data_IF_475895750297
#
_entry.id   IF_475895750297
#
_cell.length_a   1.000
_cell.length_b   1.000
_cell.length_c   1.000
_cell.angle_alpha   90.00
_cell.angle_beta   90.00
_cell.angle_gamma   90.00
#
_symmetry.space_group_name_H-M   'P 1'
#
loop_
_entity.id
_entity.type
_entity.pdbx_description
1 polymer ?
#
# COMPACT_ATOMS: atom_id res chain seq x y z
N UNK A 1 56.63 -15.56 3.57
CA UNK A 1 55.33 -15.37 3.49
C UNK A 1 54.50 -14.99 2.54
N UNK A 2 54.24 -15.26 1.63
CA UNK A 2 53.29 -14.98 0.06
C UNK A 2 52.12 -13.42 0.85
N UNK A 3 52.36 -12.58 0.22
CA UNK A 3 51.38 -11.85 0.44
C UNK A 3 51.23 -11.42 -1.17
N UNK A 4 50.17 -11.99 -1.47
CA UNK A 4 49.50 -11.54 -3.32
C UNK A 4 49.20 -10.15 -3.23
N UNK A 5 50.25 -9.29 -4.04
CA UNK A 5 49.47 -8.24 -4.57
C UNK A 5 48.80 -8.22 -5.39
N UNK A 6 47.42 -7.41 -5.16
CA UNK A 6 46.06 -7.56 -5.93
C UNK A 6 45.86 -6.28 -6.40
N UNK A 7 46.99 -6.14 -7.63
CA UNK A 7 47.41 -4.86 -8.63
C UNK A 7 45.96 -4.47 -8.97
N UNK A 8 45.02 -4.05 -8.58
CA UNK A 8 44.12 -3.63 -9.98
C UNK A 8 44.24 -2.82 -10.64
N UNK A 9 44.59 -3.03 -12.12
CA UNK A 9 44.99 -1.78 -13.13
C UNK A 9 44.20 -0.67 -13.70
N UNK A 10 43.42 0.12 -12.70
CA UNK A 10 43.04 1.20 -13.70
C UNK A 10 44.01 2.33 -13.83
N UNK A 11 44.44 2.63 -15.10
CA UNK A 11 44.76 3.99 -15.20
C UNK A 11 43.61 4.60 -15.77
N UNK A 12 43.61 5.97 -14.68
CA UNK A 12 44.62 7.12 -15.05
C UNK A 12 45.06 8.02 -13.79
N UNK A 13 46.11 7.99 -13.31
CA UNK A 13 46.93 9.95 -12.96
C UNK A 13 46.38 10.32 -11.53
N UNK A 14 46.83 9.44 -10.35
CA UNK A 14 47.03 9.59 -9.31
C UNK A 14 47.16 9.44 -7.98
N UNK A 15 48.52 9.15 -7.75
CA UNK A 15 48.33 8.18 -6.24
C UNK A 15 48.17 8.96 -4.69
N UNK A 16 47.54 8.36 -4.04
CA UNK A 16 47.32 8.80 -2.77
C UNK A 16 46.82 7.32 -2.17
N UNK A 17 48.12 6.99 -1.12
CA UNK A 17 48.73 6.16 -0.28
C UNK A 17 46.50 5.57 0.35
N UNK A 18 46.32 4.42 0.47
CA UNK A 18 44.55 3.68 0.99
C UNK A 18 45.48 3.16 2.21
N UNK A 19 45.25 3.70 3.15
CA UNK A 19 45.20 3.86 4.31
C UNK A 19 44.03 3.43 4.58
N UNK A 20 44.54 2.03 4.77
CA UNK A 20 43.47 0.81 5.35
C UNK A 20 42.00 1.72 6.15
N UNK A 21 40.93 1.35 5.13
CA UNK A 21 39.96 2.13 6.36
C UNK A 21 38.62 1.13 5.28
N UNK A 22 38.33 -0.14 6.17
CA UNK A 22 37.26 -0.97 6.14
C UNK A 22 35.99 0.28 6.35
N UNK A 23 35.66 1.05 4.96
CA UNK A 23 34.20 1.52 4.75
C UNK A 23 34.11 0.97 4.00
N UNK A 24 32.94 -0.07 4.25
CA UNK A 24 31.86 -0.45 3.04
C UNK A 24 31.22 0.87 2.22
N UNK A 25 31.90 0.70 1.08
CA UNK A 25 31.56 1.94 0.35
C UNK A 25 30.40 1.44 -0.45
N UNK A 26 29.35 2.55 0.40
CA UNK A 26 27.97 2.23 0.32
C UNK A 26 27.37 2.59 -1.91
N UNK A 27 27.34 1.72 -2.46
CA UNK A 27 27.28 2.01 -3.92
C UNK A 27 26.03 2.65 -4.04
N UNK A 28 25.75 4.01 -3.98
CA UNK A 28 24.49 4.75 -4.27
C UNK A 28 23.98 4.58 -5.65
N UNK A 29 24.53 4.23 -6.93
CA UNK A 29 23.82 3.38 -7.84
C UNK A 29 23.13 2.57 -7.88
N UNK A 30 23.79 1.40 -7.07
CA UNK A 30 23.28 0.60 -7.06
C UNK A 30 22.05 -0.07 -6.50
N UNK A 31 22.12 0.95 -4.89
CA UNK A 31 20.88 1.33 -3.88
C UNK A 31 20.22 1.80 -4.73
N UNK A 32 20.44 2.66 -5.86
CA UNK A 32 18.84 3.45 -6.52
C UNK A 32 18.38 2.21 -7.51
N UNK A 33 19.44 1.98 -8.39
CA UNK A 33 18.73 0.38 -8.53
C UNK A 33 17.99 -0.40 -8.36
N UNK A 34 18.43 -1.03 -7.14
CA UNK A 34 17.59 -2.09 -6.31
C UNK A 34 16.47 -1.36 -6.05
N UNK A 35 15.95 -0.12 -5.29
CA UNK A 35 15.01 0.44 -5.03
C UNK A 35 13.84 1.07 -6.06
N UNK A 36 14.44 1.30 -7.30
CA UNK A 36 13.50 1.68 -8.44
C UNK A 36 13.32 0.41 -8.93
N UNK A 37 13.99 -0.65 -8.92
CA UNK A 37 13.41 -1.98 -9.98
C UNK A 37 12.78 -2.94 -8.71
N UNK A 38 12.89 -2.78 -7.49
CA UNK A 38 11.46 -3.19 -6.58
C UNK A 38 10.28 -2.38 -6.78
N UNK A 39 10.17 -0.86 -6.72
CA UNK A 39 8.81 -0.32 -7.07
C UNK A 39 8.20 -0.82 -7.91
N UNK A 40 9.38 -0.88 -9.46
CA UNK A 40 8.52 -1.03 -10.80
C UNK A 40 7.91 -2.02 -10.72
N UNK A 41 8.72 -3.63 -9.94
CA UNK A 41 8.22 -4.50 -10.51
C UNK A 41 7.53 -5.23 -9.35
N UNK A 42 7.38 -4.86 -8.07
CA UNK A 42 6.61 -5.22 -7.34
C UNK A 42 5.29 -4.82 -7.04
N UNK A 43 5.20 -3.15 -7.38
CA UNK A 43 4.25 -2.08 -6.93
C UNK A 43 3.01 -1.79 -8.58
N UNK A 44 4.14 -0.79 -9.25
CA UNK A 44 3.70 -0.13 -10.26
C UNK A 44 2.93 -1.25 -11.39
N UNK A 45 4.02 -2.23 -11.80
CA UNK A 45 3.37 -2.79 -12.72
C UNK A 45 2.31 -4.17 -12.21
N UNK A 46 2.08 -4.47 -11.15
CA UNK A 46 0.94 -5.11 -10.74
C UNK A 46 0.14 -4.32 -10.49
N UNK A 47 -0.06 -3.16 -10.34
CA UNK A 47 -0.83 -2.16 -10.05
C UNK A 47 -1.68 -1.51 -11.68
N UNK A 48 -0.49 -1.45 -12.32
CA UNK A 48 -1.35 -1.00 -13.61
C UNK A 48 -2.09 -2.22 -14.49
N UNK A 49 -1.53 -3.31 -14.27
CA UNK A 49 -2.71 -4.26 -14.75
C UNK A 49 -3.99 -4.48 -13.91
N UNK A 50 -3.72 -4.70 -12.99
CA UNK A 50 -5.05 -4.96 -11.99
C UNK A 50 -5.75 -3.53 -12.11
N UNK A 51 -5.22 -2.21 -12.48
CA UNK A 51 -5.89 -1.22 -12.98
C UNK A 51 -6.59 -1.06 -14.48
N UNK A 52 -6.13 -1.49 -15.26
CA UNK A 52 -6.80 -2.07 -16.57
C UNK A 52 -7.39 -3.12 -16.85
N UNK A 53 -7.37 -3.99 -15.87
CA UNK A 53 -8.77 -5.59 -15.97
C UNK A 53 -9.24 -4.82 -15.58
N UNK A 54 -9.50 -3.58 -14.47
CA UNK A 54 -10.98 -3.24 -13.89
C UNK A 54 -11.54 -1.59 -14.61
N UNK A 55 -10.47 -1.46 -15.52
CA UNK A 55 -11.22 -0.31 -16.57
C UNK A 55 -12.06 -1.05 -17.00
N UNK A 56 -11.28 -1.95 -17.97
CA UNK A 56 -11.75 -3.15 -18.84
C UNK A 56 -13.34 -3.61 -18.41
N UNK A 57 -13.41 -3.84 -17.31
CA UNK A 57 -14.29 -4.47 -16.74
C UNK A 57 -16.05 -3.63 -16.27
N UNK A 58 -15.44 -2.38 -15.97
CA UNK A 58 -16.23 -1.11 -15.90
C UNK A 58 -16.61 -0.62 -17.43
N UNK A 59 -16.38 -1.17 -18.24
CA UNK A 59 -16.22 -0.26 -19.76
C UNK A 59 -17.59 -1.80 -20.08
N UNK A 60 -16.95 -2.89 -19.69
CA UNK A 60 -18.01 -4.20 -20.02
C UNK A 60 -18.84 -3.63 -19.85
N UNK A 61 -19.17 -3.58 -18.24
CA UNK A 61 -20.66 -3.50 -17.51
C UNK A 61 -21.25 -2.12 -18.41
N UNK A 62 -20.81 -1.23 -18.37
CA UNK A 62 -21.75 0.15 -18.96
C UNK A 62 -22.23 -0.23 -20.44
N UNK A 63 -21.15 -1.20 -21.07
CA UNK A 63 -21.61 -0.98 -22.47
C UNK A 63 -22.74 -2.03 -22.64
N UNK A 64 -22.93 -2.86 -21.66
CA UNK A 64 -24.52 -4.15 -21.08
C UNK A 64 -25.22 -3.56 -21.06
N UNK A 65 -24.98 -2.33 -19.69
CA UNK A 65 -26.07 -1.76 -19.31
C UNK A 65 -26.53 -1.18 -20.28
N UNK A 66 -26.01 -0.50 -21.16
CA UNK A 66 -26.58 0.63 -22.42
C UNK A 66 -27.37 -0.11 -23.49
N UNK A 67 -26.56 -1.20 -23.72
CA UNK A 67 -27.47 -2.19 -24.86
C UNK A 67 -28.63 -3.25 -24.01
N UNK A 68 -28.70 -2.82 -22.93
CA UNK A 68 -30.03 -3.72 -22.20
C UNK A 68 -31.11 -2.20 -21.83
N UNK A 69 -30.60 -0.97 -21.88
CA UNK A 69 -31.36 0.11 -21.87
C UNK A 69 -31.97 0.30 -23.35
N UNK A 70 -31.61 0.12 -24.20
CA UNK A 70 -31.76 0.28 -25.92
C UNK A 70 -32.76 -0.67 -26.25
N UNK A 71 -32.85 -1.99 -25.60
CA UNK A 71 -34.27 -2.76 -25.92
C UNK A 71 -33.61 -3.77 -26.89
N UNK A 72 -32.33 -3.72 -27.01
CA UNK A 72 -31.39 -5.12 -28.05
C UNK A 72 -31.92 -6.20 -27.96
N UNK A 73 -31.44 -6.47 -26.62
CA UNK A 73 -31.65 -7.96 -26.71
C UNK A 73 -33.08 -8.47 -25.67
N UNK A 74 -33.56 -9.59 -26.43
CA UNK A 74 -34.29 -10.25 -26.05
C UNK A 74 -34.00 -11.39 -24.78
N UNK A 75 -35.09 -10.72 -23.30
CA UNK A 75 -33.79 -11.77 -22.65
C UNK A 75 -34.22 -12.95 -22.10
N UNK A 76 -33.54 -14.17 -22.40
CA UNK A 76 -34.01 -15.71 -21.91
C UNK A 76 -33.91 -15.83 -20.89
N UNK A 77 -34.36 -16.70 -20.14
CA UNK A 77 -34.17 -17.53 -18.93
C UNK A 77 -32.49 -17.93 -18.58
N UNK A 78 -32.01 -18.20 -19.66
CA UNK A 78 -30.57 -18.84 -19.33
C UNK A 78 -29.91 -16.89 -19.01
N UNK A 79 -30.39 -15.95 -19.87
CA UNK A 79 -29.85 -15.03 -19.68
C UNK A 79 -30.08 -14.35 -18.29
N UNK A 80 -31.22 -14.75 -17.93
CA UNK A 80 -31.76 -13.48 -16.41
C UNK A 80 -30.60 -15.00 -15.37
N UNK A 81 -30.49 -16.00 -15.32
CA UNK A 81 -29.63 -16.35 -14.27
C UNK A 81 -28.00 -15.92 -14.81
N UNK A 82 -27.46 -15.75 -15.87
CA UNK A 82 -26.19 -15.57 -15.93
C UNK A 82 -25.88 -13.63 -15.36
N UNK A 83 -26.77 -12.87 -15.66
CA UNK A 83 -27.05 -11.90 -15.17
C UNK A 83 -26.98 -11.49 -13.57
N UNK A 84 -27.86 -12.33 -12.98
CA UNK A 84 -27.61 -12.80 -11.50
C UNK A 84 -26.56 -12.96 -11.21
N UNK A 85 -26.02 -13.66 -11.81
CA UNK A 85 -24.34 -14.45 -11.27
C UNK A 85 -23.84 -13.19 -11.66
N UNK A 86 -23.38 -12.71 -12.52
CA UNK A 86 -22.35 -11.25 -13.10
C UNK A 86 -22.59 -10.18 -11.89
N UNK A 87 -23.80 -9.66 -11.20
CA UNK A 87 -24.16 -9.46 -10.55
C UNK A 87 -23.69 -9.41 -9.13
N UNK A 88 -23.23 -10.63 -8.74
CA UNK A 88 -23.16 -11.29 -7.91
C UNK A 88 -21.17 -10.87 -7.79
N UNK A 89 -20.44 -11.17 -9.03
CA UNK A 89 -19.64 -11.11 -9.01
C UNK A 89 -19.06 -9.05 -8.99
N UNK A 90 -19.70 -8.56 -9.42
CA UNK A 90 -19.96 -7.38 -9.78
C UNK A 90 -19.60 -6.89 -8.12
N UNK A 91 -20.37 -7.22 -7.47
CA UNK A 91 -20.14 -6.64 -5.94
C UNK A 91 -18.56 -7.00 -5.04
N UNK A 92 -18.06 -8.55 -5.38
CA UNK A 92 -17.19 -8.96 -4.91
C UNK A 92 -15.86 -7.59 -5.56
N UNK A 93 -15.80 -7.83 -7.09
CA UNK A 93 -15.15 -6.54 -7.80
C UNK A 93 -15.06 -5.32 -6.98
N UNK A 94 -16.34 -4.56 -6.76
CA UNK A 94 -16.72 -3.28 -6.08
C UNK A 94 -15.40 -3.54 -4.78
N UNK A 95 -15.61 -4.73 -4.13
CA UNK A 95 -15.02 -5.03 -3.54
C UNK A 95 -13.57 -4.67 -2.97
N UNK A 96 -12.84 -5.35 -4.33
CA UNK A 96 -11.33 -5.29 -4.53
C UNK A 96 -11.05 -4.44 -4.99
N UNK A 97 -11.70 -3.36 -5.57
CA UNK A 97 -11.75 -2.11 -5.92
C UNK A 97 -11.37 -1.35 -4.86
N UNK A 98 -12.01 -1.27 -4.22
CA UNK A 98 -11.96 -0.34 -3.28
C UNK A 98 -10.42 -0.76 -2.40
N UNK A 99 -10.12 -1.96 -2.14
CA UNK A 99 -9.05 -2.67 -1.49
C UNK A 99 -7.87 -2.37 -2.11
N UNK A 100 -7.37 -2.12 -3.31
CA UNK A 100 -7.12 -1.59 -4.95
C UNK A 100 -6.57 -0.11 -4.52
N UNK A 101 -7.94 0.19 -4.30
CA UNK A 101 -7.75 1.63 -4.09
C UNK A 101 -6.51 2.35 -2.73
N UNK A 102 -7.27 1.70 -1.82
CA UNK A 102 -6.74 2.01 -0.78
C UNK A 102 -5.02 1.58 -0.51
N UNK A 103 -4.85 0.37 -0.74
CA UNK A 103 -3.38 -0.23 -1.43
C UNK A 103 -2.67 0.64 -2.35
N UNK A 104 -3.45 1.35 -3.40
CA UNK A 104 -2.36 2.74 -4.15
C UNK A 104 -2.22 3.73 -3.27
N UNK A 105 -3.48 4.30 -2.49
CA UNK A 105 -3.48 5.51 -1.58
C UNK A 105 -2.03 6.02 -0.86
N UNK A 106 -1.91 4.15 0.26
CA UNK A 106 -1.01 3.92 0.98
C UNK A 106 0.41 3.70 0.49
N UNK A 107 0.60 3.10 -0.72
CA UNK A 107 1.92 3.09 -0.88
C UNK A 107 2.44 3.89 -1.85
N UNK A 108 1.75 4.42 -2.90
CA UNK A 108 2.00 5.57 -4.02
C UNK A 108 3.24 6.49 -3.76
N UNK A 109 2.37 7.32 -2.15
CA UNK A 109 3.06 8.27 -2.01
C UNK A 109 4.54 8.08 -1.41
N UNK A 110 4.87 6.91 -0.81
CA UNK A 110 5.83 6.10 -0.12
C UNK A 110 7.11 5.75 -1.23
N UNK A 111 6.30 5.02 -2.57
CA UNK A 111 7.35 5.01 -3.77
C UNK A 111 7.86 6.40 -4.63
N UNK A 112 6.76 7.28 -4.33
CA UNK A 112 7.21 8.52 -4.86
C UNK A 112 7.95 9.30 -4.63
N UNK A 113 7.99 9.32 -2.80
CA UNK A 113 8.67 9.88 -1.76
C UNK A 113 10.27 9.40 -1.87
N UNK A 114 10.44 7.82 -2.18
CA UNK A 114 11.80 7.83 -2.18
C UNK A 114 12.36 7.54 -3.31
N UNK A 115 11.44 7.69 -4.38
CA UNK A 115 12.27 8.03 -5.87
C UNK A 115 12.55 9.90 -5.74
N UNK A 116 11.71 10.20 -4.97
CA UNK A 116 12.16 12.28 -5.30
C UNK A 116 13.58 12.22 -4.17
N UNK A 117 14.03 11.50 -3.14
CA UNK A 117 14.99 11.44 -2.23
C UNK A 117 15.99 10.83 -3.28
N UNK A 118 15.90 9.95 -4.07
CA UNK A 118 17.08 9.60 -4.62
C UNK A 118 17.32 10.52 -6.10
N UNK A 119 16.81 10.68 -6.37
CA UNK A 119 16.41 11.70 -8.37
C UNK A 119 16.98 12.58 -8.11
N UNK A 120 16.67 13.46 -6.60
CA UNK A 120 16.64 15.05 -6.56
C UNK A 120 17.24 15.28 -5.63
N UNK A 121 18.43 15.72 -5.71
CA UNK A 121 19.18 16.18 -4.22
C UNK A 121 18.77 17.08 -3.37
N UNK A 122 17.84 18.28 -4.42
CA UNK A 122 16.94 19.01 -3.33
C UNK A 122 16.24 18.78 -2.10
N UNK A 123 15.51 17.17 -2.31
CA UNK A 123 14.69 16.58 -1.23
C UNK A 123 16.08 15.77 0.18
N UNK A 124 17.41 15.53 -0.59
CA UNK A 124 18.01 14.49 0.29
C UNK A 124 18.61 15.67 1.44
N UNK A 125 18.47 14.72 2.42
CA UNK A 125 18.53 15.68 3.67
C UNK A 125 20.22 15.96 4.17
N UNK A 126 20.97 15.30 3.15
CA UNK A 126 22.92 15.39 3.41
C UNK A 126 23.16 16.57 2.90
N UNK A 127 22.31 17.29 2.15
CA UNK A 127 22.74 18.46 1.12
C UNK A 127 22.04 19.50 1.09
N UNK A 128 21.23 19.46 2.04
CA UNK A 128 20.26 20.96 2.51
C UNK A 128 21.09 21.86 3.21
N UNK A 129 21.46 23.10 2.72
CA UNK A 129 22.46 23.73 3.41
C UNK A 129 21.13 24.39 4.59
N UNK A 130 22.23 24.53 5.83
CA UNK A 130 21.59 25.11 7.24
C UNK A 130 20.44 26.08 7.35
N UNK A 131 20.67 26.83 6.44
CA UNK A 131 19.75 28.49 6.14
C UNK A 131 18.26 27.94 5.74
N UNK A 132 18.25 27.53 5.48
CA UNK A 132 16.73 26.82 5.17
C UNK A 132 15.85 25.96 6.07
N UNK A 133 15.97 26.18 7.64
CA UNK A 133 15.55 25.43 8.32
C UNK A 133 14.07 25.14 8.30
N UNK A 134 13.11 25.93 7.72
CA UNK A 134 11.64 25.55 7.17
C UNK A 134 11.04 24.82 6.44
N UNK A 135 12.13 24.72 5.50
CA UNK A 135 12.13 23.59 4.16
C UNK A 135 12.66 22.72 4.50
N UNK A 136 13.64 22.15 5.20
CA UNK A 136 14.33 20.86 6.06
C UNK A 136 13.08 20.24 7.25
N UNK A 137 12.08 20.94 8.48
CA UNK A 137 10.88 21.05 8.57
C UNK A 137 10.08 20.41 7.99
N UNK A 138 9.87 20.69 7.29
CA UNK A 138 8.56 20.59 6.11
C UNK A 138 9.39 19.19 5.30
N UNK A 139 10.30 19.22 4.90
CA UNK A 139 10.49 17.61 4.10
C UNK A 139 10.55 16.16 5.62
N UNK A 140 11.13 16.65 6.55
CA UNK A 140 10.83 15.44 7.67
C UNK A 140 9.78 15.15 8.09
N UNK A 141 8.79 16.25 8.42
CA UNK A 141 7.25 15.78 8.67
C UNK A 141 6.51 15.38 7.27
N UNK A 142 6.94 15.28 6.57
CA UNK A 142 6.47 14.61 5.24
C UNK A 142 6.97 13.43 4.84
N UNK A 143 7.93 12.78 5.25
CA UNK A 143 8.92 11.63 5.13
C UNK A 143 7.92 10.95 6.00
N UNK A 144 8.00 11.27 7.24
CA UNK A 144 7.58 10.92 8.82
C UNK A 144 6.08 10.13 8.56
N UNK A 145 5.16 11.18 8.00
CA UNK A 145 4.07 10.51 7.31
C UNK A 145 3.67 10.07 6.57
N UNK A 146 4.75 9.65 5.56
CA UNK A 146 4.53 9.21 4.05
C UNK A 146 5.17 8.01 4.18
N UNK A 147 6.25 8.12 5.41
CA UNK A 147 6.79 6.39 6.12
C UNK A 147 6.05 5.70 7.11
N UNK A 148 4.69 6.39 7.11
CA UNK A 148 3.95 5.74 8.20
C UNK A 148 2.52 5.36 7.64
N UNK A 149 2.18 5.43 6.10
CA UNK A 149 1.59 5.26 5.49
C UNK A 149 1.46 3.87 4.77
N UNK A 150 2.19 2.72 4.31
CA UNK A 150 1.95 1.57 4.20
C UNK A 150 1.91 1.21 5.61
N UNK A 151 2.00 1.12 6.28
CA UNK A 151 2.10 0.74 7.81
C UNK A 151 0.17 0.81 7.69
N UNK A 152 -0.16 1.67 7.72
CA UNK A 152 -2.17 2.20 7.73
C UNK A 152 -2.55 0.89 6.68
N UNK A 153 -1.86 0.54 5.96
CA UNK A 153 -2.51 -0.47 4.90
C UNK A 153 -2.87 -1.28 5.74
N UNK A 154 -1.80 -1.98 6.90
CA UNK A 154 -2.54 -3.34 7.34
C UNK A 154 -3.21 -3.07 8.27
N UNK A 155 -3.40 -2.05 8.92
CA UNK A 155 -4.53 -1.14 10.17
C UNK A 155 -6.29 -1.08 9.12
N UNK A 156 -5.61 -1.21 7.94
CA UNK A 156 -7.15 0.04 7.44
C UNK A 156 -7.92 -1.73 6.70
N UNK A 157 -6.67 -3.07 6.80
CA UNK A 157 -7.36 -4.33 5.99
C UNK A 157 -8.56 -4.90 6.91
N UNK A 158 -8.44 -5.17 8.48
CA UNK A 158 -9.78 -5.50 9.12
C UNK A 158 -11.26 -4.28 8.72
N UNK A 159 -10.75 -2.70 8.51
CA UNK A 159 -11.79 -1.71 8.13
C UNK A 159 -12.46 -1.73 7.42
N UNK A 160 -11.53 -2.11 6.21
CA UNK A 160 -12.18 -2.17 4.59
C UNK A 160 -13.14 -3.54 4.68
N UNK A 161 -12.77 -4.27 5.40
CA UNK A 161 -13.95 -5.76 5.18
C UNK A 161 -15.00 -5.57 6.14
N UNK A 162 -14.56 -4.81 7.49
CA UNK A 162 -15.89 -4.68 8.25
C UNK A 162 -16.62 -3.80 7.37
N UNK A 163 -16.29 -2.59 6.88
CA UNK A 163 -16.93 -1.48 6.41
C UNK A 163 -17.88 -1.96 5.00
N UNK A 164 -17.15 -2.75 4.07
CA UNK A 164 -17.80 -2.89 2.82
C UNK A 164 -18.05 -4.04 2.42
N UNK A 165 -18.35 -5.51 3.23
CA UNK A 165 -18.97 -6.62 3.33
C UNK A 165 -20.02 -6.29 4.67
N UNK A 166 -21.54 -6.61 3.48
CA UNK A 166 -22.61 -6.30 4.22
C UNK A 166 -22.16 -7.01 5.85
N UNK A 167 -21.76 -8.74 5.23
CA UNK A 167 -21.35 -10.03 6.03
C UNK A 167 -20.88 -9.69 7.37
N UNK A 168 -19.61 -8.86 7.07
CA UNK A 168 -18.55 -8.49 7.81
C UNK A 168 -19.31 -7.41 9.24
N UNK A 169 -19.99 -6.68 8.52
CA UNK A 169 -20.91 -5.30 8.89
C UNK A 169 -22.03 -5.88 10.27
N UNK A 170 -22.42 -7.21 9.72
CA UNK A 170 -23.42 -7.73 10.76
C UNK A 170 -22.08 -8.50 11.77
N UNK A 171 -21.36 -9.43 11.68
CA UNK A 171 -20.53 -9.85 12.37
C UNK A 171 -19.98 -9.28 13.45
N UNK A 172 -19.38 -7.67 12.94
CA UNK A 172 -18.99 -6.91 14.20
C UNK A 172 -19.80 -6.30 14.94
N UNK A 173 -21.21 -6.13 14.11
CA UNK A 173 -22.12 -5.32 15.45
C UNK A 173 -22.64 -6.39 15.97
N UNK A 174 -22.60 -7.83 15.74
CA UNK A 174 -22.94 -9.03 16.66
C UNK A 174 -21.78 -9.37 17.89
N UNK A 175 -20.85 -8.68 17.60
CA UNK A 175 -19.28 -9.09 18.00
C UNK A 175 -19.26 -7.38 19.39
N UNK A 176 -19.80 -6.60 18.75
CA UNK A 176 -19.87 -5.47 20.19
C UNK A 176 -21.08 -5.50 20.41
N UNK A 177 -22.31 -6.20 19.85
CA UNK A 177 -23.34 -5.66 21.22
C UNK A 177 -22.57 -7.13 22.19
N UNK A 178 -22.11 -8.63 21.50
CA UNK A 178 -21.86 -9.16 22.51
C UNK A 178 -20.86 -8.58 23.80
N UNK A 179 -19.93 -7.79 23.03
CA UNK A 179 -18.90 -7.01 24.43
C UNK A 179 -19.78 -6.09 25.22
N UNK A 180 -20.84 -5.45 24.89
CA UNK A 180 -21.22 -4.45 25.83
C UNK A 180 -22.38 -5.33 26.75
N UNK A 181 -22.92 -6.28 26.14
CA UNK A 181 -23.84 -7.28 27.23
C UNK A 181 -22.61 -7.63 27.89
N UNK A 182 -21.86 -8.17 27.72
CA UNK A 182 -20.94 -8.56 28.20
C UNK A 182 -20.34 -8.02 29.85
N UNK A 183 -19.85 -6.67 29.25
CA UNK A 183 -19.17 -5.42 29.93
C UNK A 183 -20.92 -5.53 31.15
N UNK A 184 -22.02 -5.55 30.94
CA UNK A 184 -23.16 -5.19 31.77
C UNK A 184 -23.44 -6.50 32.86
N UNK A 185 -23.45 -7.48 32.40
CA UNK A 185 -23.34 -8.62 33.22
C UNK A 185 -22.64 -8.69 34.28
N UNK A 186 -21.50 -7.80 33.91
CA UNK A 186 -19.84 -8.23 35.33
C UNK A 186 -20.31 -7.32 35.90
N UNK A 187 -20.90 -5.94 35.64
CA UNK A 187 -21.20 -4.98 37.02
C UNK A 187 -22.63 -5.24 37.76
N UNK A 188 -22.94 -7.02 37.57
CA UNK A 188 -23.79 -7.02 38.09
C UNK A 188 -23.35 -8.09 39.52
N UNK A 189 -22.29 -8.88 39.21
CA UNK A 189 -22.10 -9.63 39.77
C UNK A 189 -20.64 -8.97 40.75
N UNK A 190 -20.49 -8.22 41.75
CA UNK A 190 -19.98 -8.19 42.99
C UNK A 190 -20.73 -8.60 44.16
N UNK A 191 -20.23 -9.15 44.91
CA UNK A 191 -21.42 -10.28 46.19
C UNK A 191 -21.37 -9.06 47.16
N UNK A 192 -22.32 -9.31 47.65
CA UNK A 192 -23.03 -8.70 49.03
C UNK A 192 -23.42 -9.83 49.62
N UNK A 193 -22.30 -9.45 50.89
CA UNK A 193 -22.37 -10.26 51.90
C UNK A 193 -23.38 -9.93 52.89
N UNK A 194 -23.93 -10.66 53.87
CA UNK A 194 -24.33 -10.54 54.69
C UNK A 194 -25.92 -10.51 54.65
N UNK A 195 -26.76 -11.18 55.30
CA UNK A 195 -27.93 -11.44 56.80
C UNK A 195 -29.25 -12.37 56.25
N UNK A 196 -28.45 -13.72 56.97
CA UNK A 196 -29.90 -14.05 58.47
C UNK A 196 -29.59 -15.73 58.35
#
# INVERSE_FOLDING_TARGET
>A
GFAIYAATNYLDGSGIMAHGSIYCTVNYDKIKAFYTLRAVSAFFLPTAVILVMYVLIFAVVHKRQKMQRNGELGETDNDRNQRSGFLRDLKVVRMLLVIVGVFILCWCPWFIWILLLYYHPDFNFTELPIWSFSKQRRILIANFIISFLPYLNSLLNPVIYACLDKTYREAFKNLFKRMTCQLSSTTRQQPGTQQS
#
